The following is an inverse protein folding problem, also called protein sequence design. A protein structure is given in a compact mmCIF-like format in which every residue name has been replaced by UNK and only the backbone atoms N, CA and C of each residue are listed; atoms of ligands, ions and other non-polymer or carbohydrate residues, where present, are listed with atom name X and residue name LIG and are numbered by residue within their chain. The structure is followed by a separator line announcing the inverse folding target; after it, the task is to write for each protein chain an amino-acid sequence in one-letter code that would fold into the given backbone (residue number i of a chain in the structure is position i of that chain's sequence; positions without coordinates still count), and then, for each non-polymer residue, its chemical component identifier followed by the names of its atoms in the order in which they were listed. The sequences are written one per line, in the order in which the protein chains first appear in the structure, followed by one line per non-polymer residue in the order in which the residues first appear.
data_IF_308997884234
#
_entry.id   IF_308997884234
#
_cell.length_a   1.000
_cell.length_b   1.000
_cell.length_c   1.000
_cell.angle_alpha   90.00
_cell.angle_beta   90.00
_cell.angle_gamma   90.00
#
_symmetry.space_group_name_H-M   'P 1'
#
loop_
_entity.id
_entity.type
_entity.pdbx_description
1 polymer ?
#
# COMPACT_ATOMS: atom_id res chain seq x y z
N UNK A 1 18.50 -39.99 11.52
CA UNK A 1 18.02 -38.35 10.86
C UNK A 1 17.21 -37.59 11.92
N UNK A 2 17.66 -37.09 13.12
CA UNK A 2 16.23 -35.67 13.80
C UNK A 2 15.58 -35.11 13.07
N UNK A 3 13.93 -35.38 13.43
CA UNK A 3 13.15 -34.44 12.97
C UNK A 3 12.94 -33.39 13.82
N UNK A 4 13.50 -32.49 13.45
CA UNK A 4 13.49 -31.05 13.70
C UNK A 4 12.01 -30.43 13.86
N UNK A 5 11.40 -30.54 12.84
CA UNK A 5 9.57 -30.38 12.94
C UNK A 5 8.81 -30.90 12.18
N UNK A 6 7.33 -31.39 13.02
CA UNK A 6 6.81 -31.79 11.98
C UNK A 6 5.55 -31.68 12.24
N UNK A 7 4.90 -30.94 10.73
CA UNK A 7 3.45 -29.87 10.91
C UNK A 7 2.35 -30.80 9.81
N UNK A 8 0.87 -31.57 9.96
CA UNK A 8 -0.03 -31.26 8.42
C UNK A 8 -0.58 -30.25 8.72
N UNK A 9 -0.72 -29.76 7.15
CA UNK A 9 -1.92 -28.93 6.72
C UNK A 9 -2.41 -29.63 5.68
N UNK A 10 -3.88 -29.21 5.92
CA UNK A 10 -5.17 -29.34 5.11
C UNK A 10 -5.30 -28.75 4.43
N UNK A 11 -5.93 -28.45 3.20
CA UNK A 11 -6.03 -27.64 2.67
C UNK A 11 -7.30 -27.85 1.05
N UNK A 12 -7.49 -27.03 0.03
CA UNK A 12 -8.11 -27.45 -0.81
C UNK A 12 -7.20 -27.45 -2.07
N UNK A 13 -7.49 -28.33 -2.93
CA UNK A 13 -6.33 -27.69 -4.55
C UNK A 13 -6.36 -26.79 -4.74
N UNK A 14 -7.06 -25.88 -4.73
CA UNK A 14 -7.14 -24.63 -5.19
C UNK A 14 -5.82 -23.64 -4.08
N UNK A 15 -5.49 -24.17 -2.60
CA UNK A 15 -4.89 -23.78 -2.13
C UNK A 15 -3.39 -23.88 -1.89
N UNK A 16 -3.28 -25.13 -2.90
CA UNK A 16 -1.97 -25.92 -2.60
C UNK A 16 -0.65 -24.52 -2.67
N UNK A 17 -0.84 -23.58 -3.25
CA UNK A 17 0.29 -22.28 -3.87
C UNK A 17 0.15 -21.80 -2.33
N UNK A 18 -0.76 -21.42 -1.84
CA UNK A 18 -0.90 -20.29 -0.31
C UNK A 18 0.00 -21.53 0.61
N UNK A 19 -0.54 -22.61 0.67
CA UNK A 19 -0.35 -23.98 1.71
C UNK A 19 1.42 -23.75 1.28
N UNK A 20 2.07 -23.84 0.37
CA UNK A 20 3.45 -24.18 -0.64
C UNK A 20 4.11 -23.21 -0.05
N UNK A 21 3.95 -21.51 0.14
CA UNK A 21 4.24 -20.69 0.37
C UNK A 21 4.48 -20.79 2.47
N UNK A 22 3.42 -21.08 2.77
CA UNK A 22 2.77 -20.87 4.18
C UNK A 22 4.50 -22.01 4.58
N UNK A 23 4.53 -23.33 4.38
CA UNK A 23 5.15 -24.72 4.27
C UNK A 23 6.90 -23.77 4.36
N UNK A 24 7.16 -23.00 2.88
CA UNK A 24 8.72 -22.04 2.18
C UNK A 24 8.54 -21.18 3.81
N UNK A 25 8.09 -20.85 4.23
CA UNK A 25 7.88 -19.66 5.47
C UNK A 25 8.40 -19.74 6.33
N UNK A 26 8.10 -21.69 7.49
CA UNK A 26 8.00 -22.27 8.22
C UNK A 26 9.55 -23.16 7.88
N UNK A 27 9.61 -23.53 6.79
CA UNK A 27 11.10 -23.84 6.54
C UNK A 27 12.43 -23.14 6.90
N UNK A 28 12.10 -21.78 6.18
CA UNK A 28 13.25 -20.75 6.20
C UNK A 28 13.13 -20.05 7.86
N UNK A 29 12.32 -20.41 8.75
CA UNK A 29 11.94 -19.92 9.93
C UNK A 29 13.26 -20.62 10.43
N UNK A 30 12.49 -22.17 10.38
CA UNK A 30 13.55 -23.14 11.20
C UNK A 30 15.00 -23.54 10.86
N UNK A 31 15.47 -22.97 9.97
CA UNK A 31 16.75 -22.81 8.96
C UNK A 31 17.27 -21.49 9.41
N UNK A 32 16.62 -20.73 9.72
CA UNK A 32 17.72 -18.99 9.45
C UNK A 32 17.53 -18.65 11.53
N UNK A 33 16.31 -18.94 11.78
CA UNK A 33 15.70 -18.02 13.26
C UNK A 33 14.75 -17.03 13.04
N UNK A 34 14.71 -16.50 11.39
CA UNK A 34 14.08 -15.25 10.90
C UNK A 34 13.06 -15.71 10.32
N UNK A 35 11.62 -14.94 10.14
CA UNK A 35 10.11 -15.22 10.09
C UNK A 35 10.82 -15.23 8.55
N UNK A 36 9.83 -16.02 7.69
CA UNK A 36 9.74 -16.27 6.15
C UNK A 36 8.76 -15.33 5.57
N UNK A 37 8.75 -15.06 4.28
CA UNK A 37 8.01 -13.89 3.73
C UNK A 37 7.30 -14.53 2.38
N UNK A 38 7.51 -15.72 1.97
CA UNK A 38 6.86 -16.32 0.94
C UNK A 38 5.43 -15.77 0.73
N UNK A 39 4.89 -16.15 1.94
CA UNK A 39 3.14 -15.55 1.97
C UNK A 39 2.59 -14.57 1.88
N UNK A 40 3.62 -13.71 1.71
CA UNK A 40 3.59 -12.18 1.44
C UNK A 40 3.20 -11.50 0.10
N UNK A 41 2.14 -10.21 0.12
CA UNK A 41 2.15 -9.77 -1.27
C UNK A 41 3.17 -8.35 -1.60
N UNK A 42 3.30 -8.11 -2.67
CA UNK A 42 3.68 -7.05 -3.06
C UNK A 42 2.60 -6.60 -4.11
N UNK A 43 2.44 -4.52 -3.41
CA UNK A 43 1.76 -4.14 -4.31
C UNK A 43 3.21 -3.13 -5.44
N UNK A 44 2.68 -2.89 -6.38
CA UNK A 44 3.58 -2.23 -7.58
C UNK A 44 2.62 -1.18 -8.64
N UNK A 45 3.20 -0.34 -8.32
CA UNK A 45 2.37 0.39 -9.71
C UNK A 45 3.07 0.03 -11.33
N UNK A 46 2.00 -0.02 -12.17
CA UNK A 46 3.20 -0.32 -13.38
C UNK A 46 2.59 1.00 -14.29
N UNK A 47 3.46 1.61 -15.03
CA UNK A 47 3.31 2.58 -16.26
C UNK A 47 3.11 2.27 -17.55
N UNK A 48 2.19 1.93 -18.04
CA UNK A 48 2.23 1.20 -19.92
C UNK A 48 2.21 2.53 -20.87
N UNK A 49 2.81 2.51 -21.83
CA UNK A 49 2.96 3.70 -22.76
C UNK A 49 1.77 3.19 -23.95
N UNK A 50 0.76 3.99 -24.16
CA UNK A 50 -0.12 3.71 -24.93
C UNK A 50 0.12 4.43 -26.59
N UNK A 51 0.18 5.65 -26.16
CA UNK A 51 0.38 6.57 -27.35
C UNK A 51 1.97 7.46 -26.93
N UNK A 52 2.00 8.25 -27.99
CA UNK A 52 2.96 9.15 -27.51
C UNK A 52 3.47 10.26 -26.53
N UNK A 53 1.97 10.68 -25.98
CA UNK A 53 1.98 11.47 -24.62
C UNK A 53 0.59 10.28 -23.65
N UNK A 54 0.53 9.45 -24.21
CA UNK A 54 -0.60 8.53 -23.49
C UNK A 54 0.01 7.56 -22.12
N UNK A 55 0.09 7.64 -21.31
CA UNK A 55 0.06 6.35 -20.32
C UNK A 55 -1.24 5.98 -19.66
N UNK A 56 -0.73 5.01 -19.21
CA UNK A 56 -1.92 4.30 -18.91
C UNK A 56 -1.42 3.55 -17.48
N UNK A 57 -1.30 3.67 -16.07
CA UNK A 57 -0.69 3.52 -14.58
C UNK A 57 -2.13 2.35 -14.19
N UNK A 58 -1.07 1.23 -12.85
CA UNK A 58 -2.32 0.59 -12.70
C UNK A 58 -1.77 -0.05 -11.26
N UNK A 59 -2.00 0.27 -10.39
CA UNK A 59 -1.76 -0.46 -9.11
C UNK A 59 -2.29 -1.60 -9.10
N UNK A 60 -1.31 -2.93 -9.07
CA UNK A 60 -1.63 -4.00 -9.00
C UNK A 60 -0.83 -4.78 -7.71
N UNK A 61 -1.46 -6.12 -6.96
CA UNK A 61 -1.47 -6.62 -6.06
C UNK A 61 -0.83 -8.02 -6.74
N UNK A 62 0.40 -8.62 -6.17
CA UNK A 62 0.69 -10.22 -6.82
C UNK A 62 1.25 -10.82 -5.21
N UNK A 63 1.80 -11.69 -5.57
CA UNK A 63 2.35 -12.57 -4.33
C UNK A 63 3.84 -12.04 -4.61
N UNK A 64 4.32 -12.59 -3.60
CA UNK A 64 6.09 -12.08 -3.36
C UNK A 64 6.99 -12.79 -4.36
N UNK A 65 6.36 -13.86 -5.29
CA UNK A 65 7.02 -14.29 -6.32
C UNK A 65 6.79 -13.23 -7.38
N UNK A 66 5.89 -12.73 -7.47
CA UNK A 66 5.15 -12.27 -8.85
C UNK A 66 3.87 -13.39 -9.41
N UNK A 67 3.39 -14.14 -8.72
CA UNK A 67 2.21 -14.74 -9.30
C UNK A 67 1.13 -14.20 -8.89
N UNK A 68 -0.17 -14.38 -9.56
CA UNK A 68 -1.34 -14.04 -9.03
C UNK A 68 -2.00 -12.49 -9.20
N UNK A 69 -0.74 -11.61 -10.18
CA UNK A 69 -1.37 -10.46 -10.56
C UNK A 69 -2.77 -9.94 -10.39
N UNK A 70 -2.96 -9.36 -9.24
CA UNK A 70 -4.41 -8.57 -9.26
C UNK A 70 -4.47 -7.21 -9.67
N UNK A 71 -5.11 -6.84 -10.41
CA UNK A 71 -5.47 -5.15 -11.01
C UNK A 71 -6.41 -4.63 -10.04
N UNK A 72 -5.63 -3.98 -9.13
CA UNK A 72 -6.64 -3.00 -8.19
C UNK A 72 -7.31 -1.54 -8.63
N UNK A 73 -6.25 -1.11 -9.91
CA UNK A 73 -6.68 0.32 -9.69
C UNK A 73 -6.43 0.20 -11.70
N UNK A 74 -6.84 1.61 -12.13
CA UNK A 74 -6.38 1.66 -13.27
C UNK A 74 -6.69 3.37 -13.33
N UNK A 75 -6.01 4.39 -13.90
CA UNK A 75 -5.82 5.37 -14.36
C UNK A 75 -5.34 5.85 -15.25
N UNK A 76 -5.27 6.80 -16.38
CA UNK A 76 -5.03 7.67 -17.65
C UNK A 76 -3.61 8.71 -16.34
N UNK A 77 -4.00 9.07 -15.18
CA UNK A 77 -3.24 9.85 -14.38
C UNK A 77 -1.71 9.10 -13.33
N UNK A 78 -1.19 9.99 -13.43
CA UNK A 78 -0.03 9.04 -12.21
C UNK A 78 -0.96 8.61 -11.02
N UNK A 79 -0.32 7.56 -10.21
CA UNK A 79 -0.76 6.58 -9.03
C UNK A 79 0.62 6.32 -8.66
N UNK A 80 1.30 7.23 -7.16
CA UNK A 80 2.28 7.04 -6.60
C UNK A 80 2.24 6.87 -5.17
N UNK A 81 3.26 6.87 -4.19
CA UNK A 81 3.18 6.33 -3.12
C UNK A 81 2.46 5.27 -2.36
N UNK A 82 2.13 4.33 -2.61
CA UNK A 82 1.16 3.51 -2.61
C UNK A 82 1.46 2.60 -1.38
N UNK A 83 1.00 2.72 -0.35
CA UNK A 83 1.07 2.05 1.30
C UNK A 83 -0.53 1.08 1.49
N UNK A 84 -0.07 0.20 2.63
CA UNK A 84 -0.69 -0.81 2.81
C UNK A 84 -1.63 -0.29 4.26
N UNK A 85 -2.37 -0.40 4.64
CA UNK A 85 -3.18 -0.82 5.68
C UNK A 85 -2.00 -2.14 6.73
N UNK A 86 -1.95 -1.97 8.12
CA UNK A 86 -1.68 -2.96 8.38
C UNK A 86 -1.97 -4.03 8.63
N UNK A 87 -3.53 -3.68 8.33
CA UNK A 87 -4.55 -5.03 8.44
C UNK A 87 -4.66 -5.87 7.05
N UNK A 88 -3.91 -5.06 6.09
CA UNK A 88 -3.74 -5.75 4.63
C UNK A 88 -5.18 -5.33 3.68
N UNK A 89 -6.23 -4.92 4.66
CA UNK A 89 -7.43 -4.56 3.74
C UNK A 89 -7.87 -3.24 3.06
N UNK A 90 -6.83 -2.54 3.24
CA UNK A 90 -7.11 -1.15 2.71
C UNK A 90 -5.74 -0.49 1.79
N UNK A 91 -5.55 0.10 1.28
CA UNK A 91 -4.51 0.94 0.57
C UNK A 91 -4.56 2.28 0.64
N UNK A 92 -3.70 2.90 0.75
CA UNK A 92 -3.45 4.33 0.48
C UNK A 92 -2.68 4.78 -0.59
N UNK A 93 -2.93 5.99 -1.43
CA UNK A 93 -1.97 6.11 -2.47
C UNK A 93 -2.46 7.35 -2.62
N UNK A 94 -1.06 8.11 -3.58
CA UNK A 94 -2.02 9.48 -4.09
C UNK A 94 -1.93 9.30 -6.00
N UNK A 95 -3.30 10.24 -5.78
CA UNK A 95 -3.45 10.06 -7.57
C UNK A 95 -3.95 11.09 -7.88
N UNK A 96 -3.57 11.24 -9.10
CA UNK A 96 -3.85 13.11 -10.00
C UNK A 96 -5.29 12.94 -10.74
N UNK A 97 -5.97 11.88 -10.43
CA UNK A 97 -7.56 12.13 -11.33
C UNK A 97 -8.47 13.03 -10.81
N UNK A 98 -7.81 13.50 -9.84
CA UNK A 98 -9.16 15.27 -9.85
C UNK A 98 -8.29 16.45 -10.24
N UNK A 99 -8.67 16.70 -11.49
CA UNK A 99 -8.71 17.74 -12.20
C UNK A 99 -6.67 17.53 -12.29
N UNK A 100 -6.24 16.89 -12.50
CA UNK A 100 -4.51 16.47 -12.51
C UNK A 100 -3.76 17.37 -10.93
N UNK A 101 -4.48 17.72 -9.87
CA UNK A 101 -4.20 17.39 -9.12
C UNK A 101 -3.77 16.48 -8.12
N UNK A 102 -2.75 16.59 -7.02
CA UNK A 102 -2.22 15.10 -6.05
C UNK A 102 -3.60 15.06 -5.48
N UNK A 103 -4.31 13.98 -4.91
CA UNK A 103 -5.20 13.76 -4.18
C UNK A 103 -4.69 12.66 -3.36
N UNK A 104 -4.96 12.04 -2.08
CA UNK A 104 -4.39 10.95 -1.59
C UNK A 104 -5.90 10.28 -1.29
N UNK A 105 -6.10 9.10 -1.76
CA UNK A 105 -7.22 8.67 -1.47
C UNK A 105 -6.38 6.83 -0.60
N UNK A 106 -7.93 6.72 0.05
CA UNK A 106 -7.87 5.31 0.47
C UNK A 106 -8.85 4.12 -0.26
N UNK A 107 -8.31 3.07 -0.55
CA UNK A 107 -9.27 2.02 -1.39
C UNK A 107 -9.17 0.83 -0.62
N UNK A 108 -10.64 0.05 -0.08
CA UNK A 108 -10.72 -0.78 0.56
C UNK A 108 -10.68 -2.00 -0.57
N UNK A 109 -9.86 -2.75 -0.23
CA UNK A 109 -9.90 -3.79 -1.30
C UNK A 109 -10.68 -5.15 -1.17
N UNK A 110 -11.40 -5.38 -0.41
CA UNK A 110 -12.88 -6.11 -0.19
C UNK A 110 -13.59 -5.66 -0.81
N UNK A 111 -14.28 -4.47 -0.70
CA UNK A 111 -15.33 -4.03 -0.85
C UNK A 111 -15.32 -3.10 -2.60
N UNK A 112 -13.93 -2.78 -2.82
CA UNK A 112 -13.31 -2.40 -4.05
C UNK A 112 -14.05 -0.56 -4.00
N UNK A 113 -13.92 0.01 -2.34
CA UNK A 113 -14.75 1.40 -2.20
C UNK A 113 -13.61 1.95 -2.21
N UNK A 114 -13.34 3.41 -2.85
CA UNK A 114 -12.46 4.43 -3.02
C UNK A 114 -12.96 5.66 -2.04
N UNK A 115 -12.26 6.39 -1.35
CA UNK A 115 -12.47 7.83 -1.16
C UNK A 115 -10.77 8.52 -1.28
N UNK A 116 -11.70 9.55 -1.25
CA UNK A 116 -10.34 11.05 -1.35
C UNK A 116 -10.29 11.24 0.23
N UNK A 117 -8.95 10.85 0.33
CA UNK A 117 -8.97 11.67 1.94
C UNK A 117 -8.76 13.32 2.16
N UNK A 118 -7.74 13.45 1.17
CA UNK A 118 -7.25 14.80 1.29
C UNK A 118 -7.06 15.26 -0.40
N UNK A 119 -7.46 16.59 -0.37
CA UNK A 119 -7.25 17.50 -1.68
C UNK A 119 -7.03 18.91 -1.64
N UNK A 120 -5.80 19.23 -0.59
CA UNK A 120 -5.72 20.59 -0.94
C UNK A 120 -4.70 20.93 -1.82
N UNK A 121 -4.75 22.58 -2.33
CA UNK A 121 -3.97 23.03 -2.62
C UNK A 121 -2.51 22.71 -2.31
N UNK A 122 -1.88 22.96 -3.46
CA UNK A 122 -0.50 21.94 -3.48
C UNK A 122 -0.43 20.97 -2.94
N UNK A 123 0.52 20.21 -2.32
CA UNK A 123 1.00 18.90 -2.06
C UNK A 123 0.12 17.76 -1.65
N UNK A 124 -0.22 17.30 -1.89
CA UNK A 124 -0.56 15.89 -1.03
C UNK A 124 -0.31 14.40 -1.37
N UNK A 125 0.66 14.05 -0.14
CA UNK A 125 1.37 13.37 -0.65
C UNK A 125 1.88 12.53 0.64
N UNK A 126 2.78 11.54 0.51
CA UNK A 126 3.52 10.04 1.27
C UNK A 126 2.60 10.07 2.30
N UNK A 127 1.80 9.40 2.26
CA UNK A 127 0.65 8.53 3.17
C UNK A 127 1.25 7.66 3.34
N UNK A 128 1.20 7.44 5.06
CA UNK A 128 1.73 6.18 6.12
C UNK A 128 0.51 5.96 7.37
N UNK A 129 0.81 4.54 7.12
CA UNK A 129 -0.86 4.55 8.39
C UNK A 129 0.28 4.33 9.95
N UNK A 130 -0.13 4.76 10.49
CA UNK A 130 0.20 4.16 12.09
C UNK A 130 -0.02 2.51 11.88
N UNK A 131 0.59 1.81 13.16
CA UNK A 131 0.65 0.22 13.40
C UNK A 131 -0.71 -0.21 13.49
N UNK A 132 -1.48 0.58 14.12
CA UNK A 132 -2.87 0.24 14.71
C UNK A 132 -3.85 0.67 13.62
N UNK A 133 -3.65 1.12 12.40
CA UNK A 133 -4.14 1.63 11.35
C UNK A 133 -5.56 2.59 11.66
N UNK A 134 -5.34 3.59 12.82
CA UNK A 134 -6.63 4.45 12.73
C UNK A 134 -5.93 6.18 12.12
N UNK A 135 -4.78 6.54 11.81
CA UNK A 135 -3.87 7.15 11.82
C UNK A 135 -2.95 7.29 10.53
N UNK A 136 -3.29 8.77 9.75
CA UNK A 136 -2.83 8.30 8.17
C UNK A 136 -1.95 9.42 8.37
N UNK A 137 -0.31 9.08 8.55
CA UNK A 137 0.55 10.26 8.53
C UNK A 137 0.59 11.02 6.87
N UNK A 138 0.87 12.38 6.72
CA UNK A 138 0.74 12.41 5.22
C UNK A 138 1.94 13.86 5.03
N UNK A 139 2.42 14.51 3.83
CA UNK A 139 2.84 15.48 3.42
C UNK A 139 1.69 16.12 2.72
N UNK A 140 1.56 17.80 3.38
CA UNK A 140 0.68 18.61 2.85
C UNK A 140 2.12 19.62 2.85
N UNK A 141 1.32 20.55 1.64
CA UNK A 141 1.70 22.18 1.40
C UNK A 141 0.84 22.75 2.06
N UNK A 142 -0.69 22.86 2.19
CA UNK A 142 -1.79 23.57 1.89
C UNK A 142 -1.50 24.94 2.71
N UNK A 143 -0.77 24.72 4.04
CA UNK A 143 -0.02 26.29 4.58
C UNK A 143 1.02 26.78 4.16
N UNK A 144 1.80 26.76 2.78
CA UNK A 144 2.63 27.31 2.42
C UNK A 144 3.68 26.59 1.91
N UNK A 145 4.45 25.69 3.35
CA UNK A 145 5.32 24.90 3.24
C UNK A 145 4.92 23.86 3.36
N UNK A 146 5.48 22.29 2.34
CA UNK A 146 5.33 21.06 2.53
C UNK A 146 5.66 20.75 4.23
N UNK A 147 5.29 20.12 4.91
CA UNK A 147 5.14 19.54 6.61
C UNK A 147 4.12 18.66 6.98
N UNK A 148 4.40 17.71 7.88
CA UNK A 148 3.89 16.12 7.99
C UNK A 148 3.00 16.73 8.81
N UNK A 149 1.66 16.43 8.40
CA UNK A 149 0.21 16.18 9.28
C UNK A 149 -0.38 14.63 9.50
N UNK A 150 -0.62 14.41 10.94
CA UNK A 150 -1.55 13.36 11.05
C UNK A 150 -2.79 13.53 10.72
N UNK A 151 -3.72 12.79 10.17
CA UNK A 151 -5.08 12.54 9.63
C UNK A 151 -6.07 11.31 10.33
N UNK A 152 -6.41 11.47 11.21
CA UNK A 152 -7.47 10.38 12.07
C UNK A 152 -8.15 10.22 11.27
N UNK A 153 -8.88 8.67 10.38
CA UNK A 153 -9.49 8.22 9.65
C UNK A 153 -10.60 7.74 10.01
N UNK A 154 -11.13 7.58 11.41
CA UNK A 154 -12.40 7.81 12.12
C UNK A 154 -13.01 9.28 12.02
N UNK A 155 -12.41 10.27 13.02
CA UNK A 155 -13.02 11.31 12.90
C UNK A 155 -12.40 12.62 11.73
N UNK A 156 -11.66 12.55 10.94
CA UNK A 156 -11.34 12.84 9.53
C UNK A 156 -10.19 14.06 10.64
N UNK A 157 -10.09 14.22 11.34
CA UNK A 157 -9.51 15.33 12.15
C UNK A 157 -8.02 15.06 11.96
N UNK A 158 -7.58 16.68 11.16
CA UNK A 158 -6.15 16.59 11.25
C UNK A 158 -5.77 18.14 11.49
N UNK A 159 -4.29 17.06 12.02
CA UNK A 159 -3.12 17.84 12.59
C UNK A 159 -2.11 18.10 12.05
N UNK A 160 -1.30 19.08 12.20
CA UNK A 160 0.03 19.48 11.70
C UNK A 160 0.79 19.17 12.59
N UNK A 161 1.69 18.74 12.35
CA UNK A 161 2.95 17.95 13.52
C UNK A 161 4.67 18.72 13.29
N UNK A 162 4.83 19.14 12.41
CA UNK A 162 5.89 19.97 11.56
C UNK A 162 5.52 21.46 11.40
N UNK A 163 6.57 22.41 11.68
CA UNK A 163 6.48 23.86 11.09
C UNK A 163 7.83 24.38 11.26
N UNK A 164 8.85 24.03 10.33
CA UNK A 164 9.59 24.23 10.23
C UNK A 164 9.81 25.18 8.92
N UNK A 165 10.65 26.21 8.95
CA UNK A 165 10.66 26.79 7.30
C UNK A 165 11.04 25.79 6.28
N UNK A 166 11.76 24.57 6.51
CA UNK A 166 12.42 23.91 5.48
C UNK A 166 11.44 22.82 4.74
N UNK A 167 11.27 21.91 4.10
CA UNK A 167 10.71 20.95 3.47
C UNK A 167 10.46 19.67 4.21
N UNK A 168 9.36 19.61 4.96
CA UNK A 168 9.55 18.04 5.37
C UNK A 168 8.46 17.32 4.72
N UNK A 169 8.99 16.40 4.18
CA UNK A 169 8.76 15.13 3.79
C UNK A 169 8.87 13.85 4.44
N UNK A 170 9.10 13.10 3.74
CA UNK A 170 9.31 11.36 4.38
C UNK A 170 11.08 11.31 5.01
#
# INVERSE_FOLDING_TARGET
AAVVRSRTINGLQRELRDMAHYVSDQIFEVVTGTEGSFSTQIMYVTAEKLAEDQRLYALNIADSDGWGVKRILESKEPILSATWSPDSGSVAYVSFELDGRPGVFLHNLSTGKREVLTRFAGLNGAPAFSPDGKTLALVLSKDGNPDIYLLDLVTRDLRRITRHYGIDTE
#
